data_IF_465555293609
#
_entry.id   IF_465555293609
#
_cell.length_a   1.000
_cell.length_b   1.000
_cell.length_c   1.000
_cell.angle_alpha   90.00
_cell.angle_beta   90.00
_cell.angle_gamma   90.00
#
_symmetry.space_group_name_H-M   'P 1'
#
loop_
_entity.id
_entity.type
_entity.pdbx_description
1 polymer ?
#
# COMPACT_ATOMS: atom_id res chain seq x y z
N UNK A 1 -13.80 -22.03 -4.59
CA UNK A 1 -12.74 -21.59 -3.72
C UNK A 1 -13.30 -19.87 -4.24
N UNK A 2 -13.02 -18.97 -3.50
CA UNK A 2 -13.34 -17.44 -4.20
C UNK A 2 -11.88 -17.23 -4.74
N UNK A 3 -11.88 -16.95 -6.09
CA UNK A 3 -11.17 -15.84 -6.79
C UNK A 3 -10.36 -14.73 -6.37
N UNK A 4 -8.60 -15.63 -6.44
CA UNK A 4 -7.88 -14.64 -6.16
C UNK A 4 -7.93 -13.78 -6.80
N UNK A 5 -8.88 -12.32 -6.70
CA UNK A 5 -8.61 -11.22 -7.67
C UNK A 5 -7.39 -10.53 -7.67
N UNK A 6 -6.87 -9.74 -8.89
CA UNK A 6 -5.80 -9.29 -8.64
C UNK A 6 -5.87 -7.70 -8.47
N UNK A 7 -5.24 -7.04 -7.68
CA UNK A 7 -5.43 -5.84 -7.04
C UNK A 7 -3.91 -4.82 -7.70
N UNK A 8 -4.42 -4.08 -8.39
CA UNK A 8 -4.04 -2.70 -8.74
C UNK A 8 -3.46 -1.55 -7.86
N UNK A 9 -2.61 -1.00 -7.20
CA UNK A 9 -2.00 -0.14 -6.38
C UNK A 9 -1.44 0.64 -7.20
N UNK A 10 -1.36 2.11 -6.85
CA UNK A 10 -0.24 3.42 -7.38
C UNK A 10 -0.43 3.60 -5.81
N UNK A 11 1.04 4.45 -5.34
CA UNK A 11 1.43 5.36 -4.16
C UNK A 11 2.03 6.46 -5.20
N UNK A 12 1.62 7.49 -4.51
CA UNK A 12 1.95 9.07 -4.96
C UNK A 12 2.99 9.24 -3.90
N UNK A 13 4.10 9.73 -4.03
CA UNK A 13 4.66 10.75 -2.99
C UNK A 13 5.86 11.78 -3.78
N UNK A 14 6.02 12.83 -2.94
CA UNK A 14 6.88 13.88 -3.07
C UNK A 14 8.20 13.14 -3.66
N UNK A 15 9.14 13.97 -4.66
CA UNK A 15 10.44 13.03 -4.79
C UNK A 15 11.57 14.30 -3.62
N UNK A 16 11.29 15.03 -3.23
CA UNK A 16 12.33 15.81 -2.51
C UNK A 16 12.16 15.09 -0.41
N UNK A 17 10.83 15.60 -0.55
CA UNK A 17 10.29 15.11 1.41
C UNK A 17 10.14 13.60 1.26
N UNK A 18 9.83 13.05 0.52
CA UNK A 18 9.39 11.33 0.29
C UNK A 18 8.13 11.54 1.04
N UNK A 19 7.38 12.23 1.00
CA UNK A 19 6.27 12.00 1.47
C UNK A 19 4.94 11.29 0.60
N UNK A 20 4.33 10.82 1.18
CA UNK A 20 3.06 10.40 0.63
C UNK A 20 2.27 11.39 0.45
N UNK A 21 1.37 11.62 -0.61
CA UNK A 21 0.30 12.45 -1.14
C UNK A 21 -0.72 12.02 -1.60
N UNK A 22 -0.81 10.98 -1.72
CA UNK A 22 -1.61 9.58 -2.43
C UNK A 22 -2.04 8.75 -2.87
N UNK A 23 -2.28 7.89 -2.49
CA UNK A 23 -2.59 6.17 -3.18
C UNK A 23 -4.22 5.55 -3.88
N UNK A 24 -3.95 4.90 -4.64
CA UNK A 24 -5.10 4.64 -5.75
C UNK A 24 -4.84 2.99 -5.61
N UNK A 25 -6.25 2.22 -5.43
CA UNK A 25 -6.58 0.65 -5.44
C UNK A 25 -7.47 0.57 -6.20
N UNK A 26 -7.40 -0.37 -7.04
CA UNK A 26 -8.47 -1.37 -8.02
C UNK A 26 -8.26 -2.75 -7.67
N UNK A 27 -9.80 -3.66 -7.68
CA UNK A 27 -9.99 -4.90 -7.80
C UNK A 27 -10.94 -5.42 -8.22
N UNK A 28 -11.31 -6.61 -8.56
CA UNK A 28 -12.84 -6.62 -8.20
C UNK A 28 -13.17 -7.39 -7.30
N UNK A 29 -12.25 -7.57 -6.49
CA UNK A 29 -12.61 -8.08 -5.23
C UNK A 29 -12.91 -6.54 -3.83
N UNK A 30 -13.37 -6.39 -3.03
CA UNK A 30 -13.48 -5.21 -2.29
C UNK A 30 -12.56 -5.03 -1.51
N UNK A 31 -11.30 -4.17 -1.50
CA UNK A 31 -10.42 -3.61 -0.35
C UNK A 31 -10.39 -2.21 -0.37
N UNK A 32 -11.48 -2.25 -0.24
CA UNK A 32 -11.94 -0.25 0.17
C UNK A 32 -10.93 -0.11 2.09
N UNK A 33 -10.94 -0.88 2.72
CA UNK A 33 -10.51 -0.49 4.05
C UNK A 33 -9.36 -0.39 3.49
N UNK A 34 -8.56 -1.14 2.71
CA UNK A 34 -6.88 -0.41 2.88
C UNK A 34 -6.58 0.95 2.69
N UNK A 35 -7.50 1.44 2.05
CA UNK A 35 -7.85 3.07 1.41
C UNK A 35 -7.51 3.76 3.29
N UNK A 36 -7.82 3.25 3.73
CA UNK A 36 -8.03 4.09 5.02
C UNK A 36 -6.51 4.16 6.18
N UNK A 37 -5.13 3.61 5.90
CA UNK A 37 -4.41 3.30 6.20
C UNK A 37 -3.91 4.55 5.79
N UNK A 38 -3.82 4.71 4.29
CA UNK A 38 -3.26 5.83 3.11
C UNK A 38 -4.09 7.19 3.65
N UNK A 39 -4.97 7.30 4.04
CA UNK A 39 -5.39 8.84 4.75
C UNK A 39 -4.97 8.77 5.63
N UNK A 40 -4.57 7.78 6.64
CA UNK A 40 -3.72 8.37 8.03
C UNK A 40 -2.23 8.22 8.01
N UNK A 41 -1.71 8.16 7.20
CA UNK A 41 -0.27 8.04 6.20
C UNK A 41 -0.16 9.49 5.75
N UNK A 42 -1.24 10.19 4.88
CA UNK A 42 -1.04 11.34 4.06
C UNK A 42 -1.62 12.65 5.95
N UNK A 43 -2.21 12.40 6.09
CA UNK A 43 -2.45 12.79 7.76
C UNK A 43 -1.20 13.04 8.60
N UNK A 44 -0.16 11.87 8.80
CA UNK A 44 0.84 11.94 9.60
C UNK A 44 2.35 11.84 8.64
N UNK A 45 1.74 12.76 7.28
CA UNK A 45 2.84 12.99 6.54
C UNK A 45 4.13 11.51 6.76
N UNK A 46 3.84 10.50 6.53
CA UNK A 46 3.98 9.48 6.54
C UNK A 46 5.08 9.33 5.14
N UNK A 47 6.51 9.06 5.23
CA UNK A 47 7.68 9.04 3.99
C UNK A 47 7.21 7.51 3.42
N UNK A 48 7.37 7.23 2.34
CA UNK A 48 7.39 6.39 1.44
C UNK A 48 8.44 5.05 2.10
N UNK A 49 10.10 5.19 2.68
CA UNK A 49 10.18 4.31 3.62
C UNK A 49 9.91 4.05 4.89
N UNK A 50 8.76 4.71 5.07
CA UNK A 50 8.04 4.35 6.38
C UNK A 50 7.32 3.23 6.59
N UNK A 51 6.48 3.68 5.08
CA UNK A 51 5.69 2.45 4.33
C UNK A 51 6.34 0.96 3.83
N UNK A 52 7.37 0.91 2.98
CA UNK A 52 7.97 0.13 2.86
C UNK A 52 8.62 -0.89 4.45
N UNK A 53 8.64 -0.28 5.42
CA UNK A 53 8.79 -1.11 6.53
C UNK A 53 7.47 -1.21 7.55
N UNK A 54 6.54 -1.06 7.40
CA UNK A 54 5.24 -0.64 8.31
C UNK A 54 5.34 -2.22 7.99
N UNK A 55 4.80 -2.55 9.61
CA UNK A 55 4.27 -4.40 10.14
C UNK A 55 2.74 -4.64 9.40
N UNK A 56 3.20 -5.15 7.92
CA UNK A 56 1.30 -6.01 7.69
C UNK A 56 1.03 -7.03 7.99
N UNK A 57 0.56 -7.50 8.97
CA UNK A 57 0.18 -8.62 9.38
C UNK A 57 0.21 -9.98 7.87
N UNK A 58 0.61 -11.24 7.87
CA UNK A 58 0.66 -12.24 7.17
C UNK A 58 -0.39 -13.10 7.48
N UNK A 59 -1.45 -13.50 6.40
CA UNK A 59 -1.95 -14.58 6.67
C UNK A 59 -2.45 -15.53 5.42
N UNK A 60 -2.16 -16.61 5.04
CA UNK A 60 -2.33 -17.19 3.60
C UNK A 60 -4.00 -16.63 3.21
N UNK A 61 -4.82 -17.04 4.15
CA UNK A 61 -5.90 -16.68 4.02
C UNK A 61 -6.31 -15.30 3.35
N UNK A 62 -5.57 -14.09 3.78
CA UNK A 62 -6.39 -12.98 3.49
C UNK A 62 -4.72 -12.36 2.38
N UNK A 63 -3.91 -12.66 2.70
CA UNK A 63 -3.00 -12.09 1.80
C UNK A 63 -1.59 -12.72 1.50
N UNK A 64 -0.84 -12.40 0.62
CA UNK A 64 1.08 -13.14 0.63
C UNK A 64 2.11 -12.33 1.96
N UNK A 65 3.13 -13.17 2.01
CA UNK A 65 4.09 -12.34 2.92
C UNK A 65 4.28 -11.25 2.55
N UNK A 66 4.70 -10.76 0.95
CA UNK A 66 5.14 -9.61 0.41
C UNK A 66 3.74 -9.32 0.59
N UNK A 67 2.91 -8.08 0.92
CA UNK A 67 1.83 -7.56 0.88
C UNK A 67 2.39 -6.45 -0.84
N UNK A 68 0.94 -6.69 -1.40
CA UNK A 68 1.21 -5.65 -2.51
C UNK A 68 1.35 -4.14 -2.12
N UNK A 69 0.65 -3.48 -1.07
CA UNK A 69 1.71 -2.43 -0.62
C UNK A 69 3.36 -2.45 -0.41
N UNK A 70 3.68 -3.42 0.51
CA UNK A 70 5.04 -3.69 0.68
C UNK A 70 5.91 -3.71 -0.83
N UNK A 71 5.50 -4.45 -1.55
CA UNK A 71 6.01 -4.84 -2.67
C UNK A 71 5.90 -3.30 -4.24
N UNK A 72 4.78 -2.57 -3.90
CA UNK A 72 5.15 -0.80 -4.50
C UNK A 72 6.21 -0.06 -4.08
N UNK A 73 5.35 -0.34 -2.83
CA UNK A 73 6.35 1.10 -1.47
C UNK A 73 8.21 0.66 -2.02
N UNK A 74 8.74 -0.70 -1.48
CA UNK A 74 9.71 -1.26 -2.19
C UNK A 74 10.31 -0.99 -4.03
N UNK A 75 9.25 -0.32 -4.45
CA UNK A 75 9.58 -0.78 -6.03
C UNK A 75 9.83 1.26 -6.19
N UNK A 76 9.80 1.86 -4.85
CA UNK A 76 9.81 3.24 -5.08
C UNK A 76 11.37 4.19 -5.53
N UNK A 77 11.30 4.82 -6.75
CA UNK A 77 12.62 5.14 -7.06
C UNK A 77 13.32 6.30 -6.10
N UNK A 78 14.76 6.78 -6.23
CA UNK A 78 15.40 7.92 -6.30
C UNK A 78 15.03 8.86 -7.04
#
# INVERSE_FOLDING_TARGET
>A
MSENNKVKIRILYERASRRVIGAQLASYTDISMTIHMFSLAIMKEVTIEEIQLLDIFFLPHFNQPYNYITMVALSAKE
#
